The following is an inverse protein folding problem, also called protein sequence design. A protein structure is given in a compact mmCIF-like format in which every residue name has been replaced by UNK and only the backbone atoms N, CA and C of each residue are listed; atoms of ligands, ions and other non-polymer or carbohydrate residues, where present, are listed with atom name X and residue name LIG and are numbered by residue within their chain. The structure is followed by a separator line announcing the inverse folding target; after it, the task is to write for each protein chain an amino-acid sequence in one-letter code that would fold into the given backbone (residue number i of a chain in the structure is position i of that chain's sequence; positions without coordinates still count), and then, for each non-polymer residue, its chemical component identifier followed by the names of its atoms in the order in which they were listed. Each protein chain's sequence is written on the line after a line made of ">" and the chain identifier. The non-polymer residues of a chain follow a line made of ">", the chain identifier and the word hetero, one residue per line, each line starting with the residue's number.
data_IF_937712544842
#
_entry.id   IF_937712544842
#
_cell.length_a   1.000
_cell.length_b   1.000
_cell.length_c   1.000
_cell.angle_alpha   90.00
_cell.angle_beta   90.00
_cell.angle_gamma   90.00
#
_symmetry.space_group_name_H-M   'P 1'
#
loop_
_entity.id
_entity.type
_entity.pdbx_description
1 polymer ?
#
# COMPACT_ATOMS: atom_id res chain seq x y z
N UNK A 1 8.30 19.01 -14.70
CA UNK A 1 7.70 18.95 -13.19
C UNK A 1 6.87 17.54 -13.24
N UNK A 2 7.17 16.51 -12.96
CA UNK A 2 6.70 15.06 -12.80
C UNK A 2 5.57 15.07 -11.94
N UNK A 3 4.58 14.60 -11.99
CA UNK A 3 3.51 14.47 -11.31
C UNK A 3 3.19 12.87 -10.79
N UNK A 4 4.57 13.33 -9.66
CA UNK A 4 4.89 11.91 -8.82
C UNK A 4 3.17 11.37 -7.98
N UNK A 5 2.52 10.87 -8.94
CA UNK A 5 0.96 10.72 -7.91
C UNK A 5 0.46 9.36 -7.60
N UNK A 6 1.78 8.41 -8.27
CA UNK A 6 2.00 7.40 -8.25
C UNK A 6 2.41 7.02 -6.69
N UNK A 7 1.65 5.64 -6.02
CA UNK A 7 2.18 5.08 -4.82
C UNK A 7 2.79 3.58 -5.23
N UNK A 8 4.11 3.95 -4.67
CA UNK A 8 4.65 2.27 -5.15
C UNK A 8 4.12 1.61 -4.78
N UNK A 9 3.81 -0.27 -5.14
CA UNK A 9 3.44 -1.50 -4.23
C UNK A 9 4.25 -2.61 -5.03
N UNK A 10 4.97 -2.78 -3.96
CA UNK A 10 6.22 -4.09 -3.67
C UNK A 10 5.37 -5.36 -3.33
N UNK A 11 4.30 -4.94 -3.32
CA UNK A 11 3.38 -6.92 -2.85
C UNK A 11 2.99 -7.27 -3.98
N UNK A 12 3.87 -8.47 -4.30
CA UNK A 12 3.97 -8.83 -5.80
C UNK A 12 2.05 -9.55 -5.47
N UNK A 13 2.21 -9.89 -4.46
CA UNK A 13 0.19 -10.87 -4.75
C UNK A 13 -0.71 -9.51 -4.04
N UNK A 14 -0.43 -8.46 -4.26
CA UNK A 14 -1.41 -7.39 -4.30
C UNK A 14 -2.10 -7.61 -5.16
N UNK A 15 -3.77 -7.49 -5.30
CA UNK A 15 -4.32 -7.21 -6.54
C UNK A 15 -4.62 -5.68 -7.17
N UNK A 16 -3.93 -4.60 -6.24
CA UNK A 16 -4.02 -3.47 -7.11
C UNK A 16 -2.36 -3.15 -7.49
N UNK A 17 -1.60 -4.26 -7.34
CA UNK A 17 0.01 -3.82 -7.85
C UNK A 17 0.00 -4.53 -9.25
N UNK A 18 -0.33 -3.20 -10.15
CA UNK A 18 0.11 -3.25 -11.43
C UNK A 18 1.74 -2.91 -11.71
N UNK A 19 2.61 -3.45 -12.42
CA UNK A 19 3.49 -3.18 -12.31
C UNK A 19 4.54 -3.05 -11.51
N UNK A 20 4.22 -3.26 -10.01
CA UNK A 20 5.15 -2.35 -8.98
C UNK A 20 4.46 -1.19 -8.58
N UNK A 21 3.09 -0.61 -9.34
CA UNK A 21 2.43 0.63 -8.81
C UNK A 21 0.91 0.16 -7.86
N UNK A 22 0.67 0.95 -6.99
CA UNK A 22 -0.92 0.84 -6.84
C UNK A 22 -1.78 1.23 -7.45
N UNK A 23 -2.50 0.78 -7.86
CA UNK A 23 -3.73 1.35 -8.65
C UNK A 23 -5.07 1.23 -7.80
N UNK A 24 -5.13 1.33 -6.66
CA UNK A 24 -5.85 1.30 -5.80
C UNK A 24 -6.77 2.63 -5.99
N UNK A 25 -7.70 3.20 -6.15
CA UNK A 25 -8.54 4.11 -6.17
C UNK A 25 -8.44 4.82 -4.68
N UNK A 26 -8.23 4.53 -3.83
CA UNK A 26 -7.80 4.99 -2.52
C UNK A 26 -7.04 3.89 -1.57
N UNK A 27 -5.78 4.61 -0.99
CA UNK A 27 -5.32 4.04 -0.32
C UNK A 27 -5.33 4.49 1.15
N UNK A 28 -5.62 3.39 2.08
CA UNK A 28 -5.71 3.57 3.76
C UNK A 28 -4.62 3.41 4.40
N UNK A 29 -3.76 3.77 4.58
CA UNK A 29 -2.77 3.36 5.73
C UNK A 29 -3.22 3.43 6.94
N UNK A 30 -2.70 2.73 7.81
CA UNK A 30 -3.10 2.60 9.20
C UNK A 30 -1.74 1.90 9.73
N UNK A 31 -1.70 2.83 11.42
CA UNK A 31 -0.96 2.21 11.89
C UNK A 31 -0.63 0.78 12.13
N UNK A 32 0.39 -0.91 12.31
CA UNK A 32 0.18 -1.82 12.59
C UNK A 32 0.95 -1.93 13.93
N UNK A 33 -0.13 -2.92 14.79
CA UNK A 33 0.60 -3.40 16.00
C UNK A 33 0.65 -2.75 17.44
N UNK A 34 1.50 -1.52 17.69
CA UNK A 34 1.65 -0.42 18.63
C UNK A 34 0.29 0.90 18.90
N UNK A 35 -0.28 0.81 17.52
CA UNK A 35 -0.89 1.94 17.22
C UNK A 35 0.14 3.08 17.06
N UNK A 36 1.06 2.89 16.49
CA UNK A 36 2.18 4.51 16.12
C UNK A 36 2.96 4.09 14.53
N UNK A 37 1.89 5.19 13.88
CA UNK A 37 2.49 4.78 12.59
C UNK A 37 3.84 5.64 12.49
N UNK A 38 4.75 5.19 13.08
CA UNK A 38 5.91 6.41 12.86
C UNK A 38 7.09 5.69 12.10
N UNK A 39 7.31 4.64 11.96
CA UNK A 39 8.20 3.60 11.32
C UNK A 39 7.20 2.72 9.91
N UNK A 40 7.63 2.44 8.67
CA UNK A 40 7.34 1.56 7.95
C UNK A 40 7.07 -0.03 8.56
N UNK A 41 7.20 -0.83 9.70
CA UNK A 41 7.09 -1.03 9.65
C UNK A 41 6.03 -1.14 11.31
N UNK A 42 5.55 -0.06 11.28
CA UNK A 42 4.56 0.36 12.36
C UNK A 42 3.33 1.21 11.64
N UNK A 43 3.17 0.29 9.87
CA UNK A 43 2.15 1.01 9.48
C UNK A 43 1.79 -0.10 8.51
N UNK A 44 0.55 -0.52 8.25
CA UNK A 44 0.04 -0.82 7.38
C UNK A 44 -0.64 -0.73 6.30
N UNK A 45 -0.77 -1.44 4.79
CA UNK A 45 -1.63 -0.99 3.98
C UNK A 45 -3.23 -1.71 4.20
N UNK A 46 -4.08 -1.16 4.78
CA UNK A 46 -5.00 -1.64 4.67
C UNK A 46 -6.27 -1.58 3.69
N UNK A 47 -5.88 -1.19 2.55
CA UNK A 47 -6.24 -1.24 0.91
C UNK A 47 -5.45 -2.71 0.52
N UNK A 48 -4.36 -3.13 1.07
CA UNK A 48 -4.14 -4.68 0.78
C UNK A 48 -5.53 -5.31 0.36
N UNK A 49 -5.55 -5.95 -0.69
CA UNK A 49 -6.17 -7.58 -0.93
C UNK A 49 -5.31 -8.54 -1.72
N UNK A 50 -5.57 -9.47 -1.23
CA UNK A 50 -4.69 -10.75 -1.93
C UNK A 50 -5.60 -11.28 -3.16
N UNK A 51 -4.53 -11.21 -4.28
CA UNK A 51 -5.06 -11.70 -5.78
C UNK A 51 -5.60 -12.80 -5.76
N UNK A 52 -5.19 -13.80 -4.55
CA UNK A 52 -5.42 -15.42 -4.73
C UNK A 52 -6.27 -15.34 -3.51
N UNK A 53 -7.50 -14.79 -3.05
CA UNK A 53 -8.48 -15.01 -2.23
C UNK A 53 -9.81 -15.06 -2.79
#
# INVERSE_FOLDING_TARGET
>A
MGRCNQVGCSVENCQYNEGRLCHAERIDVNAMGDGKAVTCDGTCCSTFKNRQS
#
